data_IF_820370525771
#
_entry.id   IF_820370525771
#
_cell.length_a   1.000
_cell.length_b   1.000
_cell.length_c   1.000
_cell.angle_alpha   90.00
_cell.angle_beta   90.00
_cell.angle_gamma   90.00
#
_symmetry.space_group_name_H-M   'P 1'
#
loop_
_entity.id
_entity.type
_entity.pdbx_description
1 polymer ?
#
# COMPACT_ATOMS: atom_id res chain seq x y z
N UNK A 1 1.00 -7.26 -1.84
CA UNK A 1 1.20 -6.40 -0.87
C UNK A 1 1.04 -4.94 -1.09
N UNK A 2 0.36 -4.22 -0.20
CA UNK A 2 -0.06 -3.09 -0.33
C UNK A 2 0.77 -1.94 0.26
N UNK A 3 0.86 -0.80 -0.72
CA UNK A 3 2.05 -0.02 -0.38
C UNK A 3 1.14 1.36 -0.44
N UNK A 4 1.21 2.71 0.45
CA UNK A 4 0.72 3.81 0.20
C UNK A 4 1.51 4.61 0.33
N UNK A 5 1.65 5.31 -0.79
CA UNK A 5 2.87 6.44 -0.71
C UNK A 5 2.49 7.77 -1.54
N UNK A 6 3.40 8.89 -0.39
CA UNK A 6 3.44 10.13 -0.96
C UNK A 6 4.79 10.52 -1.17
N UNK A 7 4.89 11.14 -2.26
CA UNK A 7 6.37 11.84 -3.15
C UNK A 7 7.07 10.68 -3.16
N UNK A 8 6.89 9.71 -3.58
CA UNK A 8 7.55 8.50 -3.42
C UNK A 8 8.43 7.90 -2.12
N UNK A 9 7.80 8.36 -1.35
CA UNK A 9 8.14 7.57 0.24
C UNK A 9 7.09 7.04 0.74
N UNK A 10 7.18 5.83 1.54
CA UNK A 10 6.14 5.03 2.02
C UNK A 10 5.73 5.39 3.35
N UNK A 11 4.32 5.68 3.34
CA UNK A 11 3.17 6.21 4.60
C UNK A 11 3.21 4.76 5.46
N UNK A 12 3.09 5.00 6.53
CA UNK A 12 2.89 3.59 7.50
C UNK A 12 1.66 4.44 8.60
N UNK A 13 1.07 3.21 9.23
CA UNK A 13 0.72 3.03 10.76
C UNK A 13 1.12 2.16 11.47
N UNK A 14 1.05 1.75 12.64
CA UNK A 14 1.36 0.48 13.11
C UNK A 14 0.75 -0.99 12.64
N UNK A 15 -0.83 0.05 12.62
CA UNK A 15 -1.47 -1.40 12.14
C UNK A 15 -0.90 -2.10 10.70
N UNK A 16 -0.60 -0.77 9.46
CA UNK A 16 -0.80 -1.42 8.55
C UNK A 16 0.91 -2.17 8.01
N UNK A 17 1.60 -1.27 9.16
CA UNK A 17 3.24 -2.42 9.11
C UNK A 17 2.94 -3.36 9.54
N UNK A 18 2.33 -4.06 10.59
CA UNK A 18 2.08 -4.89 11.56
C UNK A 18 1.55 -6.30 10.45
N UNK A 19 0.43 -5.99 9.51
CA UNK A 19 -0.50 -6.57 8.86
C UNK A 19 0.94 -6.85 7.58
N UNK A 20 1.23 -5.99 7.31
CA UNK A 20 2.21 -6.47 6.37
C UNK A 20 3.35 -7.78 6.62
N UNK A 21 3.76 -7.06 7.90
CA UNK A 21 5.02 -8.01 8.16
C UNK A 21 4.78 -9.37 8.77
N UNK A 22 2.78 -9.50 9.07
CA UNK A 22 2.56 -10.38 9.40
C UNK A 22 2.01 -11.52 7.80
N UNK A 23 1.90 -10.97 7.30
CA UNK A 23 1.52 -11.73 5.84
C UNK A 23 2.37 -12.44 5.30
N UNK A 24 3.89 -11.28 5.28
CA UNK A 24 5.00 -11.91 4.50
C UNK A 24 5.64 -13.05 5.23
N UNK A 25 5.14 -13.13 6.30
CA UNK A 25 5.74 -14.20 7.56
C UNK A 25 5.22 -15.44 7.46
N UNK A 26 3.51 -15.56 6.58
CA UNK A 26 2.94 -16.43 6.18
C UNK A 26 4.02 -17.87 5.93
N UNK A 27 4.05 -18.96 6.59
CA UNK A 27 4.97 -20.13 5.94
C UNK A 27 4.78 -20.04 4.12
N UNK A 28 3.54 -20.32 3.70
CA UNK A 28 3.41 -20.67 2.22
C UNK A 28 3.97 -19.11 1.53
N UNK A 29 4.08 -18.41 2.01
CA UNK A 29 4.29 -16.48 1.65
C UNK A 29 5.97 -17.12 1.45
N UNK A 30 6.34 -16.52 3.06
CA UNK A 30 8.06 -16.88 3.26
C UNK A 30 8.56 -18.10 2.14
N UNK A 31 8.17 -18.94 2.27
CA UNK A 31 9.21 -20.10 1.76
C UNK A 31 9.43 -19.43 -0.28
N UNK A 32 8.47 -18.40 -1.01
CA UNK A 32 8.50 -18.19 -1.90
C UNK A 32 9.62 -16.83 -2.26
N UNK A 33 9.97 -16.13 -0.94
CA UNK A 33 10.76 -15.13 -0.99
C UNK A 33 12.27 -15.59 -0.93
N UNK A 34 13.05 -14.15 -1.50
CA UNK A 34 14.68 -14.82 -1.26
C UNK A 34 14.94 -14.67 0.63
N UNK A 35 15.71 -14.83 1.05
CA UNK A 35 15.77 -14.54 2.81
C UNK A 35 16.41 -13.31 2.99
N UNK A 36 16.69 -12.38 1.96
CA UNK A 36 16.84 -10.80 2.95
C UNK A 36 15.16 -9.89 2.63
N UNK A 37 14.38 -11.02 1.78
CA UNK A 37 13.33 -9.96 1.64
C UNK A 37 12.74 -9.19 2.79
N UNK A 38 12.22 -10.06 3.46
CA UNK A 38 12.20 -9.49 5.09
C UNK A 38 12.55 -8.48 5.69
N UNK A 39 13.56 -8.61 5.86
CA UNK A 39 14.93 -7.98 6.53
C UNK A 39 14.47 -6.09 5.44
N UNK A 40 14.53 -6.42 3.98
CA UNK A 40 14.34 -5.13 3.27
C UNK A 40 13.19 -4.44 3.12
N UNK A 41 12.21 -5.15 3.83
CA UNK A 41 10.94 -4.75 4.00
C UNK A 41 10.59 -3.93 5.20
N UNK A 42 11.32 -4.48 6.37
CA UNK A 42 11.24 -3.75 7.66
C UNK A 42 11.95 -2.46 7.38
N UNK A 43 13.51 -3.02 6.74
CA UNK A 43 14.51 -1.19 6.18
C UNK A 43 13.33 -0.39 5.73
N UNK A 44 12.43 -0.77 5.04
CA UNK A 44 11.53 0.58 4.51
C UNK A 44 10.13 0.83 5.34
N UNK A 45 10.23 -0.04 6.31
CA UNK A 45 9.22 0.90 7.29
C UNK A 45 9.40 1.69 8.01
N UNK A 46 11.07 1.03 8.51
CA UNK A 46 11.74 2.14 9.64
C UNK A 46 12.09 3.29 9.18
N UNK A 47 11.90 3.33 7.64
CA UNK A 47 12.19 4.70 7.04
C UNK A 47 10.79 5.65 6.46
N UNK A 48 10.03 4.55 6.71
CA UNK A 48 8.78 4.83 6.39
C UNK A 48 7.62 6.11 7.68
N UNK A 49 6.68 7.08 6.94
CA UNK A 49 6.62 8.40 7.57
C UNK A 49 5.44 7.80 8.25
N UNK A 50 5.22 7.90 9.85
CA UNK A 50 4.33 7.69 10.48
C UNK A 50 2.79 8.58 10.45
N UNK A 51 2.04 8.10 10.02
CA UNK A 51 0.56 8.66 9.78
C UNK A 51 -0.19 8.91 10.78
N UNK A 52 -0.32 9.80 11.57
CA UNK A 52 -1.93 9.78 12.35
C UNK A 52 -2.67 9.85 12.17
N UNK A 53 -3.97 8.38 12.60
CA UNK A 53 -4.88 8.74 11.91
C UNK A 53 -6.13 9.28 12.76
N UNK A 54 -6.85 10.27 12.10
CA UNK A 54 -7.74 11.03 12.64
C UNK A 54 -9.52 11.07 11.92
N UNK A 55 -9.52 10.47 11.07
CA UNK A 55 -10.62 10.07 10.39
C UNK A 55 -11.02 8.79 10.38
N UNK A 56 -11.62 8.13 10.51
CA UNK A 56 -11.78 6.66 9.89
C UNK A 56 -12.17 7.03 8.77
N UNK A 57 -12.49 5.16 8.20
CA UNK A 57 -13.02 4.83 7.08
C UNK A 57 -13.15 3.84 7.18
N UNK A 58 -14.33 3.80 6.41
CA UNK A 58 -14.89 2.15 6.02
C UNK A 58 -15.65 1.79 4.80
N UNK A 59 -14.92 1.21 3.62
CA UNK A 59 -15.36 1.14 2.44
C UNK A 59 -14.70 -0.19 1.82
N UNK A 60 -13.97 -1.22 2.40
CA UNK A 60 -13.41 -2.27 1.94
C UNK A 60 -14.96 -3.30 2.11
N UNK A 61 -15.25 -4.14 1.05
CA UNK A 61 -15.83 -5.30 1.36
C UNK A 61 -15.14 -6.30 2.49
N UNK A 62 -13.60 -6.66 3.18
CA UNK A 62 -13.17 -6.98 3.89
C UNK A 62 -12.76 -6.03 4.96
N UNK A 63 -13.11 -5.30 6.12
CA UNK A 63 -12.87 -4.23 6.69
C UNK A 63 -11.44 -4.35 7.40
N UNK A 64 -10.31 -5.74 7.19
CA UNK A 64 -9.26 -5.25 7.46
C UNK A 64 -8.40 -4.90 6.52
N UNK A 65 -9.03 -4.42 5.26
CA UNK A 65 -8.63 -3.83 4.26
C UNK A 65 -8.43 -2.01 4.87
N UNK A 66 -9.17 -1.72 4.81
CA UNK A 66 -10.12 -0.31 5.54
C UNK A 66 -8.71 0.54 6.01
N UNK A 67 -7.95 0.23 6.85
CA UNK A 67 -6.71 0.60 7.94
C UNK A 67 -5.73 1.28 6.59
N UNK A 68 -5.65 0.84 5.31
CA UNK A 68 -4.58 0.89 3.99
C UNK A 68 -5.55 1.92 3.15
N UNK A 69 -6.92 2.46 3.57
CA UNK A 69 -7.87 3.48 2.94
C UNK A 69 -7.25 4.27 4.18
N UNK A 70 -7.58 4.48 5.24
CA UNK A 70 -7.36 5.27 6.37
C UNK A 70 -5.90 6.15 6.23
N UNK A 71 -5.24 5.33 5.94
CA UNK A 71 -3.38 5.50 5.79
C UNK A 71 -3.81 6.69 4.85
N UNK A 72 -4.32 6.17 3.49
CA UNK A 72 -3.82 7.67 2.57
C UNK A 72 -4.33 8.54 2.61
N UNK A 73 -6.22 8.41 2.90
CA UNK A 73 -6.59 9.50 3.38
C UNK A 73 -6.63 10.60 4.19
N UNK A 74 -5.77 9.47 5.54
CA UNK A 74 -5.09 10.65 6.27
C UNK A 74 -3.69 11.52 6.38
N UNK A 75 -3.11 10.30 4.95
CA UNK A 75 -1.73 11.11 5.15
C UNK A 75 -1.40 11.80 3.58
N UNK A 76 -2.60 12.03 2.93
CA UNK A 76 -2.56 12.72 1.88
C UNK A 76 -1.91 11.98 0.62
N UNK A 77 -2.69 10.85 0.79
CA UNK A 77 -1.51 9.88 -0.12
C UNK A 77 -1.59 10.34 -1.96
N UNK A 78 -0.39 10.06 -2.69
CA UNK A 78 -0.46 10.13 -3.62
C UNK A 78 -0.98 9.24 -4.29
N UNK A 79 -0.87 8.07 -4.24
CA UNK A 79 -1.73 6.70 -4.59
C UNK A 79 -1.26 5.11 -3.74
N UNK A 80 -1.77 4.51 -4.10
CA UNK A 80 -2.35 3.28 -3.42
C UNK A 80 -1.89 2.45 -4.27
N UNK A 81 -0.63 1.41 -4.29
CA UNK A 81 0.17 0.08 -4.20
C UNK A 81 -0.17 -1.04 -4.28
N UNK A 82 -0.94 -1.73 -5.08
CA UNK A 82 -1.72 -3.38 -4.54
C UNK A 82 -2.47 -4.09 -5.77
N UNK A 83 -1.81 -5.49 -5.39
CA UNK A 83 -2.86 -6.26 -5.86
C UNK A 83 -4.24 -6.82 -5.78
N UNK A 84 -4.15 -6.48 -4.43
CA UNK A 84 -5.71 -6.80 -4.20
C UNK A 84 -6.86 -6.57 -4.91
N UNK A 85 -7.78 -7.38 -5.39
CA UNK A 85 -8.69 -7.22 -6.08
C UNK A 85 -9.80 -5.83 -5.00
N UNK A 86 -10.19 -6.12 -4.67
CA UNK A 86 -10.85 -5.51 -3.23
C UNK A 86 -10.38 -4.51 -2.60
N UNK A 87 -9.08 -3.91 -3.06
CA UNK A 87 -9.27 -2.71 -3.22
C UNK A 87 -8.72 -1.84 -4.45
N UNK A 88 -8.55 -2.62 -5.33
CA UNK A 88 -8.00 -1.71 -6.69
C UNK A 88 -9.40 -1.61 -7.68
N UNK A 89 -10.68 -2.33 -6.75
CA UNK A 89 -12.10 -2.05 -7.77
C UNK A 89 -12.40 -0.63 -6.78
N UNK A 90 -12.00 -0.41 -5.98
CA UNK A 90 -12.10 0.99 -5.20
C UNK A 90 -11.22 2.12 -6.36
N UNK A 91 -10.42 1.84 -6.82
CA UNK A 91 -10.45 3.31 -7.95
C UNK A 91 -11.07 4.21 -8.72
N UNK A 92 -10.94 5.37 -8.67
CA UNK A 92 -9.72 5.95 -7.46
C UNK A 92 -10.05 6.43 -6.23
N UNK A 93 -10.17 6.40 -4.76
CA UNK A 93 -10.75 6.25 -3.71
C UNK A 93 -10.94 7.58 -3.30
N UNK A 94 -11.67 8.51 -3.28
CA UNK A 94 -11.36 9.91 -2.81
C UNK A 94 -10.49 11.32 -3.36
N UNK A 95 -10.57 10.24 -4.63
CA UNK A 95 -8.97 11.55 -5.45
C UNK A 95 -8.03 10.54 -5.67
N UNK A 96 -7.91 9.47 -4.50
CA UNK A 96 -6.44 8.80 -4.71
C UNK A 96 -6.56 7.58 -5.90
N UNK A 97 -5.32 7.47 -6.68
CA UNK A 97 -5.29 6.19 -7.54
C UNK A 97 -5.04 5.40 -6.84
N UNK A 98 -5.30 4.17 -7.10
CA UNK A 98 -4.83 2.78 -6.83
C UNK A 98 -4.79 1.87 -7.84
N UNK A 99 -3.33 1.70 -7.65
CA UNK A 99 -2.47 0.76 -9.21
C UNK A 99 -1.66 -0.68 -8.76
N UNK A 100 -1.99 -1.18 -9.59
CA UNK A 100 -1.43 -2.69 -9.27
C UNK A 100 0.26 -2.44 -9.74
N UNK A 101 1.19 -3.50 -8.85
CA UNK A 101 2.24 -3.46 -8.79
C UNK A 101 2.99 -2.98 -9.95
N UNK A 102 2.19 -3.94 -10.99
CA UNK A 102 3.33 -3.83 -12.68
C UNK A 102 3.14 -2.51 -13.15
N UNK A 103 2.05 -1.89 -13.10
CA UNK A 103 1.52 -0.20 -13.51
C UNK A 103 2.49 0.44 -12.95
N UNK A 104 2.76 0.24 -11.73
CA UNK A 104 3.84 1.04 -10.95
C UNK A 104 4.96 1.37 -11.46
N UNK A 105 5.63 -0.12 -11.38
CA UNK A 105 6.97 -0.35 -12.03
C UNK A 105 6.66 0.10 -13.58
N UNK A 106 6.04 0.17 -14.47
CA UNK A 106 6.07 0.76 -15.62
C UNK A 106 6.46 1.83 -15.54
N UNK A 107 6.27 2.61 -14.44
CA UNK A 107 5.53 4.48 -14.66
C UNK A 107 4.44 4.63 -15.27
N UNK A 108 2.97 3.60 -15.28
CA UNK A 108 1.97 3.95 -15.75
C UNK A 108 1.30 4.59 -14.62
N UNK A 109 0.37 5.64 -15.37
CA UNK A 109 -0.42 6.73 -14.32
C UNK A 109 -1.72 6.21 -13.81
N UNK A 110 -2.31 6.57 -12.90
CA UNK A 110 -3.61 6.51 -12.38
C UNK A 110 -4.07 5.81 -13.68
N UNK A 111 -4.85 6.29 -14.79
CA UNK A 111 -5.74 5.85 -15.33
C UNK A 111 -5.08 4.97 -16.29
N UNK A 112 -4.04 4.10 -15.92
CA UNK A 112 -3.13 3.15 -16.90
C UNK A 112 -2.44 3.98 -18.10
N UNK A 113 -2.01 5.34 -17.97
CA UNK A 113 -1.60 6.20 -18.73
C UNK A 113 -0.22 6.07 -18.58
N UNK A 114 0.62 5.86 -19.54
CA UNK A 114 1.78 5.84 -19.66
C UNK A 114 2.35 7.55 -19.50
N UNK A 115 3.45 7.15 -18.02
CA UNK A 115 4.06 8.85 -18.15
C UNK A 115 4.64 9.30 -19.23
N UNK A 116 4.46 10.27 -19.36
CA UNK A 116 5.02 11.08 -20.83
C UNK A 116 6.14 11.94 -20.04
N UNK A 117 6.72 12.10 -20.45
CA UNK A 117 7.68 12.63 -20.31
C UNK A 117 8.44 13.14 -19.81
#
# INVERSE_FOLDING_TARGET
MRWVDRHGGLLKTPATEAQTLAVLQRPHIASKLPPAYLAGVRGLFSRAELVPIVTPVVACRDPTDDKFLELAVNGAADMIVTGDLDLLVLHPFRGIPIIDPAAFVRGVGPAGEPETR
#
